data_IF_612199780230
#
_entry.id   IF_612199780230
#
_cell.length_a   1.000
_cell.length_b   1.000
_cell.length_c   1.000
_cell.angle_alpha   90.00
_cell.angle_beta   90.00
_cell.angle_gamma   90.00
#
_symmetry.space_group_name_H-M   'P 1'
#
loop_
_entity.id
_entity.type
_entity.pdbx_description
1 polymer ?
#
# COMPACT_ATOMS: atom_id res chain seq x y z
N UNK A 1 5.78 15.59 2.27
CA UNK A 1 7.56 15.13 2.10
C UNK A 1 7.01 13.79 1.62
N UNK A 2 8.39 13.12 1.16
CA UNK A 2 8.41 11.45 0.59
C UNK A 2 9.82 11.33 0.93
N UNK A 3 9.81 10.24 1.78
CA UNK A 3 11.11 10.01 1.64
C UNK A 3 11.03 8.02 1.63
N UNK A 4 11.59 7.68 1.03
CA UNK A 4 12.19 6.08 0.94
C UNK A 4 13.41 5.75 0.53
N UNK A 5 14.28 4.43 1.57
CA UNK A 5 15.03 4.05 1.22
C UNK A 5 15.06 2.11 0.47
N UNK A 6 15.89 1.78 0.25
CA UNK A 6 16.06 0.38 0.02
C UNK A 6 17.64 -0.13 0.89
N UNK A 7 17.43 -1.13 1.73
CA UNK A 7 18.08 -1.29 2.44
C UNK A 7 18.70 -3.21 1.89
N UNK A 8 19.86 -3.70 1.44
CA UNK A 8 20.14 -4.65 0.97
C UNK A 8 21.12 -5.54 2.29
N UNK A 9 20.46 -5.65 3.84
CA UNK A 9 21.50 -6.64 4.21
C UNK A 9 22.07 -7.81 3.96
N UNK A 10 21.39 -8.36 3.53
CA UNK A 10 22.48 -9.89 3.02
C UNK A 10 21.61 -10.20 1.78
N UNK A 11 22.88 -10.88 0.99
CA UNK A 11 22.22 -10.86 -0.69
C UNK A 11 20.85 -11.71 -0.97
N UNK A 12 20.41 -12.23 0.19
CA UNK A 12 19.11 -13.22 0.05
C UNK A 12 17.99 -12.35 0.20
N UNK A 13 18.50 -10.87 1.34
CA UNK A 13 16.95 -10.29 1.81
C UNK A 13 17.66 -9.04 0.71
N UNK A 14 15.97 -8.52 0.45
CA UNK A 14 15.93 -6.77 0.38
C UNK A 14 14.36 -6.63 0.72
N UNK A 15 15.13 -4.94 1.29
CA UNK A 15 13.83 -4.53 1.84
C UNK A 15 13.46 -3.12 1.61
N UNK A 16 13.00 -2.69 0.69
CA UNK A 16 12.57 -1.02 0.66
C UNK A 16 11.21 -0.47 1.35
N UNK A 17 11.32 0.47 1.85
CA UNK A 17 10.71 1.38 2.77
C UNK A 17 10.21 2.55 1.79
N UNK A 18 8.83 2.84 2.24
CA UNK A 18 8.55 3.68 1.44
C UNK A 18 7.82 4.59 2.98
N UNK A 19 8.21 5.92 3.03
CA UNK A 19 7.09 6.68 4.18
C UNK A 19 6.57 8.37 3.87
N UNK A 20 5.42 8.19 3.55
CA UNK A 20 5.14 9.80 2.52
C UNK A 20 4.17 10.33 4.02
N UNK A 21 4.31 11.61 4.67
CA UNK A 21 4.12 12.22 5.25
C UNK A 21 3.49 13.64 4.69
N UNK A 22 2.31 14.19 4.61
CA UNK A 22 1.09 15.25 4.69
C UNK A 22 0.27 16.11 5.23
N UNK A 23 0.90 17.16 5.56
CA UNK A 23 -0.40 18.31 5.88
C UNK A 23 -0.77 19.17 5.71
N UNK A 24 -1.86 19.68 5.62
CA UNK A 24 -2.56 20.79 4.80
C UNK A 24 -3.64 21.86 5.66
N UNK A 25 -2.85 22.92 6.12
CA UNK A 25 -3.85 23.36 6.92
C UNK A 25 -4.33 24.36 5.69
N UNK A 26 -6.23 24.47 6.11
CA UNK A 26 -6.97 25.35 5.62
C UNK A 26 -7.85 26.07 6.61
N UNK A 27 -7.62 27.68 6.48
CA UNK A 27 -8.34 28.30 7.24
C UNK A 27 -9.34 29.00 6.51
N UNK A 28 -10.63 29.14 6.91
CA UNK A 28 -11.71 30.07 6.52
C UNK A 28 -12.03 31.02 7.48
N UNK A 29 -11.11 32.04 6.74
CA UNK A 29 -11.79 33.49 6.96
C UNK A 29 -13.20 33.78 6.62
N UNK A 30 -14.02 33.53 7.45
CA UNK A 30 -15.32 33.68 7.77
C UNK A 30 -15.93 34.88 8.69
N UNK A 31 -16.22 35.89 7.89
CA UNK A 31 -16.94 37.19 8.78
C UNK A 31 -17.17 37.20 9.95
N UNK A 32 -17.38 35.67 11.05
CA UNK A 32 -17.83 34.97 12.30
C UNK A 32 -17.38 33.71 12.58
N UNK A 33 -16.49 33.26 11.57
CA UNK A 33 -16.13 32.18 12.14
C UNK A 33 -14.75 31.97 11.79
N UNK A 34 -14.02 31.21 12.78
CA UNK A 34 -12.60 31.11 12.21
C UNK A 34 -12.32 29.78 12.31
N UNK A 35 -12.46 28.74 11.76
CA UNK A 35 -12.51 27.75 11.68
C UNK A 35 -11.21 27.09 10.99
N UNK A 36 -10.22 26.87 11.55
CA UNK A 36 -9.12 25.82 10.65
C UNK A 36 -9.01 24.21 10.81
N UNK A 37 -9.12 23.84 9.89
CA UNK A 37 -9.06 22.95 9.77
C UNK A 37 -7.69 22.11 9.39
N UNK A 38 -7.03 20.98 9.63
CA UNK A 38 -5.57 20.35 9.45
C UNK A 38 -6.02 19.32 8.74
N UNK A 39 -5.67 19.18 7.73
CA UNK A 39 -5.79 17.55 7.52
C UNK A 39 -4.40 16.95 7.57
N UNK A 40 -4.24 15.70 7.97
CA UNK A 40 -2.95 14.84 7.67
C UNK A 40 -3.18 13.37 7.49
N UNK A 41 -2.22 13.11 6.61
CA UNK A 41 -2.14 12.07 5.66
C UNK A 41 -0.89 11.45 6.10
N UNK A 42 -0.86 9.48 5.91
CA UNK A 42 0.71 9.48 6.40
C UNK A 42 0.31 8.29 5.90
N UNK A 43 1.64 7.85 4.40
CA UNK A 43 1.67 6.49 3.83
C UNK A 43 3.12 5.85 4.83
N UNK A 44 2.69 4.58 4.85
CA UNK A 44 4.16 3.43 5.02
C UNK A 44 4.00 2.49 4.11
N UNK A 45 4.84 2.41 3.53
CA UNK A 45 4.84 1.10 2.55
C UNK A 45 6.26 0.13 2.83
N UNK A 46 6.55 -0.90 3.44
CA UNK A 46 7.31 -1.94 3.55
C UNK A 46 7.32 -2.90 2.64
N UNK A 47 8.51 -3.34 1.63
CA UNK A 47 8.29 -4.47 0.49
C UNK A 47 9.54 -5.56 1.44
N UNK A 48 9.35 -6.59 1.42
CA UNK A 48 10.07 -7.51 1.56
C UNK A 48 9.95 -8.20 0.34
N UNK A 49 11.85 -8.68 -0.24
CA UNK A 49 11.96 -10.06 -1.14
C UNK A 49 12.76 -10.38 -0.31
N UNK A 50 12.59 -11.95 -0.95
CA UNK A 50 13.84 -12.96 -0.21
C UNK A 50 13.86 -13.74 -1.44
N UNK A 51 14.92 -13.96 -1.60
CA UNK A 51 15.71 -14.84 -2.48
C UNK A 51 16.25 -15.73 -1.94
N UNK A 52 15.22 -17.10 -1.70
CA UNK A 52 15.38 -18.06 -1.01
C UNK A 52 16.41 -18.84 -1.92
N UNK A 53 16.35 -19.00 -3.05
CA UNK A 53 16.91 -19.33 -3.87
C UNK A 53 17.11 -19.06 -5.46
N UNK A 54 17.95 -19.09 -6.43
CA UNK A 54 18.13 -18.91 -7.07
C UNK A 54 16.78 -19.33 -8.40
N UNK A 55 15.72 -20.47 -7.86
CA UNK A 55 15.05 -20.89 -8.45
C UNK A 55 13.38 -20.60 -7.74
N UNK A 56 13.54 -20.10 -6.47
CA UNK A 56 12.66 -19.49 -5.54
C UNK A 56 12.63 -18.27 -5.21
N UNK A 57 11.19 -17.37 -5.21
CA UNK A 57 11.57 -16.26 -4.79
C UNK A 57 10.35 -15.94 -3.92
N UNK A 58 10.28 -15.22 -2.51
CA UNK A 58 9.16 -14.81 -2.03
C UNK A 58 9.43 -13.27 -1.63
N UNK A 59 8.29 -12.10 -2.00
CA UNK A 59 7.68 -10.72 -1.67
C UNK A 59 6.79 -10.68 -1.38
N UNK A 60 6.82 -9.77 0.20
CA UNK A 60 5.57 -9.55 0.81
C UNK A 60 5.94 -7.75 0.92
N UNK A 61 4.17 -7.17 0.42
CA UNK A 61 4.23 -5.67 0.91
C UNK A 61 3.51 -5.56 1.90
N UNK A 62 3.49 -4.37 2.34
CA UNK A 62 2.42 -4.32 3.34
C UNK A 62 2.76 -2.92 3.63
N UNK A 63 1.19 -2.35 3.46
CA UNK A 63 1.20 -0.76 3.52
C UNK A 63 0.36 -0.39 4.28
N UNK A 64 0.61 0.86 5.15
CA UNK A 64 -0.17 1.35 6.20
C UNK A 64 -0.59 3.19 5.55
N UNK A 65 -1.81 3.18 5.84
CA UNK A 65 -2.40 4.51 5.52
C UNK A 65 -3.24 5.45 6.35
N UNK A 66 -3.21 6.46 7.01
CA UNK A 66 -3.43 7.19 7.72
C UNK A 66 -4.42 8.65 7.53
N UNK A 67 -5.28 8.36 7.49
CA UNK A 67 -6.07 10.11 7.32
C UNK A 67 -7.14 10.80 8.33
N UNK A 68 -6.42 11.43 8.74
CA UNK A 68 -7.53 11.89 10.08
C UNK A 68 -8.72 12.73 9.78
N UNK A 69 -9.15 13.19 8.44
CA UNK A 69 -10.75 12.89 8.05
C UNK A 69 -11.58 12.10 7.86
N UNK A 70 -11.54 11.08 8.04
CA UNK A 70 -12.13 9.60 8.03
C UNK A 70 -12.20 9.23 9.33
N UNK A 71 -13.91 9.68 9.61
CA UNK A 71 -14.00 9.13 10.77
C UNK A 71 -14.29 7.60 11.93
N UNK A 72 -14.19 6.95 10.12
CA UNK A 72 -14.02 5.92 10.70
C UNK A 72 -13.21 4.91 9.88
N UNK A 73 -12.59 4.14 10.29
CA UNK A 73 -10.81 3.61 9.29
C UNK A 73 -9.96 4.78 9.06
N UNK A 74 -10.05 5.22 9.91
CA UNK A 74 -8.62 6.60 10.04
C UNK A 74 -7.45 5.79 9.38
N UNK A 75 -7.07 4.52 10.09
CA UNK A 75 -5.60 3.23 9.52
C UNK A 75 -6.54 2.19 8.83
N UNK A 76 -5.79 2.77 7.81
CA UNK A 76 -6.19 1.13 6.37
C UNK A 76 -4.83 0.42 6.24
N UNK A 77 -4.90 -0.94 6.27
CA UNK A 77 -3.64 -1.45 5.81
C UNK A 77 -3.89 -2.75 4.96
N UNK A 78 -2.95 -2.60 3.68
CA UNK A 78 -2.97 -3.36 2.91
C UNK A 78 -1.77 -4.69 3.12
N UNK A 79 -1.96 -5.45 2.31
CA UNK A 79 -1.17 -6.67 2.80
C UNK A 79 -1.20 -7.40 1.54
N UNK A 80 -0.05 -7.71 0.69
CA UNK A 80 0.46 -8.45 -0.49
C UNK A 80 1.27 -9.41 -0.49
N UNK A 81 1.09 -10.87 -1.03
CA UNK A 81 2.12 -11.94 -1.10
C UNK A 81 2.42 -12.49 -2.32
N UNK A 82 3.46 -12.77 -2.56
CA UNK A 82 3.98 -13.41 -4.21
C UNK A 82 4.93 -14.17 -3.80
N UNK A 83 4.70 -15.62 -3.79
CA UNK A 83 5.71 -16.53 -4.14
C UNK A 83 6.22 -16.84 -5.82
N UNK A 84 6.90 -16.61 -6.17
CA UNK A 84 7.59 -17.38 -7.46
C UNK A 84 8.52 -18.44 -7.41
N UNK A 85 8.32 -19.64 -8.28
CA UNK A 85 8.86 -20.56 -8.34
C UNK A 85 9.40 -20.80 -9.65
N UNK A 86 10.86 -20.90 -10.41
CA UNK A 86 10.73 -21.12 -11.12
C UNK A 86 11.96 -22.57 -11.51
N UNK A 87 11.13 -23.30 -12.80
CA UNK A 87 11.87 -24.25 -13.08
C UNK A 87 12.46 -24.51 -14.33
N UNK A 88 13.31 -25.30 -15.28
CA UNK A 88 13.99 -25.14 -16.31
C UNK A 88 12.74 -24.77 -17.62
N UNK A 89 11.49 -25.18 -17.62
CA UNK A 89 10.45 -24.93 -18.46
C UNK A 89 9.45 -24.30 -18.05
N UNK A 90 8.96 -24.50 -16.76
CA UNK A 90 7.94 -24.00 -16.09
C UNK A 90 7.90 -22.78 -14.73
N UNK A 91 7.20 -21.88 -14.89
CA UNK A 91 7.28 -20.62 -13.92
C UNK A 91 6.16 -21.24 -13.20
N UNK A 92 6.22 -21.04 -11.64
CA UNK A 92 4.67 -20.96 -10.71
C UNK A 92 4.56 -19.89 -9.87
N UNK A 93 3.34 -18.67 -10.11
CA UNK A 93 3.47 -17.49 -9.52
C UNK A 93 1.57 -18.06 -8.45
N UNK A 94 2.52 -17.94 -7.41
CA UNK A 94 0.93 -18.05 -6.53
C UNK A 94 1.07 -16.37 -5.20
N UNK A 95 -0.35 -15.96 -5.84
CA UNK A 95 -0.16 -14.49 -5.53
C UNK A 95 -1.16 -14.36 -4.33
N UNK A 96 -1.08 -13.98 -3.34
CA UNK A 96 -2.03 -13.70 -2.76
C UNK A 96 -2.69 -11.91 -2.54
N UNK A 97 -3.61 -11.28 -2.45
CA UNK A 97 -3.73 -9.83 -2.38
C UNK A 97 -4.74 -9.54 -1.29
N UNK A 98 -4.51 -8.45 -0.98
CA UNK A 98 -5.42 -7.99 0.34
C UNK A 98 -5.73 -8.85 1.86
N UNK A 99 -4.59 -8.92 1.95
CA UNK A 99 -4.57 -10.36 3.29
C UNK A 99 -5.01 -9.88 4.55
N UNK A 100 -5.51 -8.94 4.60
CA UNK A 100 -6.53 -7.73 5.56
C UNK A 100 -7.35 -7.84 5.37
N UNK A 101 -7.75 -8.21 4.10
CA UNK A 101 -9.28 -8.83 3.88
C UNK A 101 -10.01 -7.44 4.07
N UNK A 102 -9.86 -6.23 3.64
CA UNK A 102 -10.08 -5.11 3.65
C UNK A 102 -11.45 -4.63 2.51
N UNK A 103 -12.46 -3.94 2.82
CA UNK A 103 -13.49 -4.20 2.00
C UNK A 103 -13.92 -3.22 1.30
N UNK A 104 -13.38 -1.99 2.13
CA UNK A 104 -13.50 -0.30 1.77
C UNK A 104 -12.47 0.15 1.65
N UNK A 105 -11.73 1.14 0.96
CA UNK A 105 -11.12 2.00 1.06
C UNK A 105 -11.56 3.66 0.62
N UNK A 106 -11.46 4.21 1.82
CA UNK A 106 -12.28 5.73 1.58
C UNK A 106 -10.72 6.53 1.35
N UNK A 107 -10.60 7.16 0.16
CA UNK A 107 -10.01 8.41 -0.23
C UNK A 107 -10.52 9.75 0.25
N UNK A 108 -9.83 10.55 0.82
CA UNK A 108 -10.09 12.26 1.30
C UNK A 108 -9.09 13.34 0.46
N UNK A 109 -10.11 14.15 -0.18
CA UNK A 109 -9.18 14.57 -1.44
C UNK A 109 -8.87 16.40 -0.81
N UNK A 110 -8.39 17.04 -0.92
CA UNK A 110 -9.25 18.37 -0.54
C UNK A 110 -8.12 19.23 -1.61
N UNK A 111 -9.26 20.28 -2.00
CA UNK A 111 -8.75 21.40 -2.76
C UNK A 111 -10.01 22.34 -2.59
N UNK A 112 -9.06 23.51 -1.62
CA UNK A 112 -9.20 24.68 -1.28
C UNK A 112 -10.75 24.68 -0.20
N UNK A 113 -11.78 25.47 -0.24
CA UNK A 113 -12.90 24.48 0.61
C UNK A 113 -13.73 23.75 0.59
N UNK A 114 -13.30 22.93 -0.51
CA UNK A 114 -13.91 21.73 -0.94
C UNK A 114 -13.31 20.31 -0.44
N UNK A 115 -14.06 19.59 0.29
CA UNK A 115 -13.47 18.34 0.67
C UNK A 115 -14.47 17.30 -0.20
N UNK A 116 -13.64 16.11 -0.77
CA UNK A 116 -13.73 15.06 -1.71
C UNK A 116 -13.37 13.60 -1.12
N UNK A 117 -14.98 13.21 -0.87
CA UNK A 117 -14.33 11.52 -0.31
C UNK A 117 -14.69 10.82 -1.38
N UNK A 118 -14.13 9.99 -1.60
CA UNK A 118 -14.25 8.88 -2.43
C UNK A 118 -14.25 7.48 -2.03
N UNK A 119 -15.79 6.62 -1.79
CA UNK A 119 -15.23 5.40 -1.13
C UNK A 119 -15.07 4.49 -2.25
N UNK A 120 -14.01 3.71 -2.58
CA UNK A 120 -14.43 2.45 -3.45
C UNK A 120 -14.16 0.87 -2.42
N UNK A 121 -14.91 0.06 -3.58
CA UNK A 121 -15.06 -1.34 -2.89
C UNK A 121 -14.15 -1.91 -3.56
N UNK A 122 -13.52 -2.30 -2.37
CA UNK A 122 -12.15 -3.39 -2.41
C UNK A 122 -12.63 -4.78 -2.68
N UNK A 123 -11.72 -5.84 -3.85
CA UNK A 123 -11.87 -7.05 -3.56
C UNK A 123 -11.66 -7.76 -2.47
N UNK A 124 -12.47 -8.60 -1.81
CA UNK A 124 -11.30 -9.28 -0.46
C UNK A 124 -10.69 -9.78 -0.86
N UNK A 125 -9.97 -10.66 -0.07
CA UNK A 125 -8.78 -11.74 0.14
C UNK A 125 -9.09 -12.38 -1.07
N UNK A 126 -8.02 -12.49 -2.27
CA UNK A 126 -7.83 -13.41 -3.33
C UNK A 126 -6.55 -13.84 -3.60
N UNK A 127 -6.85 -15.19 -3.90
CA UNK A 127 -5.52 -16.20 -4.02
C UNK A 127 -5.53 -16.33 -5.72
N UNK A 128 -4.50 -15.99 -6.19
CA UNK A 128 -4.38 -16.58 -7.89
C UNK A 128 -3.12 -17.41 -8.13
N UNK A 129 -3.11 -17.97 -8.30
CA UNK A 129 -2.30 -19.05 -9.23
C UNK A 129 -1.95 -19.20 -10.33
N UNK A 130 -0.70 -19.15 -10.93
CA UNK A 130 -0.41 -18.75 -12.55
C UNK A 130 0.60 -19.71 -13.22
N UNK A 131 0.48 -20.75 -13.87
CA UNK A 131 1.87 -21.07 -14.29
C UNK A 131 1.69 -21.11 -15.74
N UNK A 132 3.16 -21.18 -16.06
CA UNK A 132 3.75 -20.28 -17.41
C UNK A 132 4.44 -21.69 -17.94
N UNK A 133 4.38 -22.20 -19.34
CA UNK A 133 5.16 -22.73 -20.02
C UNK A 133 6.02 -21.93 -20.79
N UNK A 134 7.82 -22.41 -20.75
CA UNK A 134 8.26 -22.21 -21.86
C UNK A 134 8.56 -23.07 -22.93
N UNK A 135 8.05 -23.02 -24.01
CA UNK A 135 7.81 -23.48 -25.48
C UNK A 135 9.14 -22.96 -25.63
N UNK A 136 10.08 -24.25 -26.27
CA UNK A 136 11.35 -23.77 -26.70
C UNK A 136 11.34 -23.59 -28.55
#
# INVERSE_FOLDING_TARGET
PICGGTITPLTWLNIVITSGYAWNVSSIDAINDNSSQTVRTATQRIKFNIFVTKQFTFSTTIEGNYNNLTEKNRHTWFGDMLFKYKLKHVELDLQANNLFNQHQYTRVNYSGLDIYSSTSQLRPLNIVGTIRFKIL
#
